data_IF_348767844639
#
_entry.id   IF_348767844639
#
_cell.length_a   1.000
_cell.length_b   1.000
_cell.length_c   1.000
_cell.angle_alpha   90.00
_cell.angle_beta   90.00
_cell.angle_gamma   90.00
#
_symmetry.space_group_name_H-M   'P 1'
#
loop_
_entity.id
_entity.type
_entity.pdbx_description
1 polymer ?
#
# COMPACT_ATOMS: atom_id res chain seq x y z
N UNK A 1 14.16 -22.78 2.02
CA UNK A 1 13.37 -22.56 3.28
C UNK A 1 12.67 -21.64 3.10
N UNK A 2 13.47 -20.29 2.68
CA UNK A 2 13.23 -18.96 2.86
C UNK A 2 12.13 -18.40 1.98
N UNK A 3 11.21 -19.41 0.98
CA UNK A 3 10.38 -19.17 0.32
C UNK A 3 9.24 -19.75 0.55
N UNK A 4 9.30 -20.80 1.40
CA UNK A 4 8.04 -21.52 2.24
C UNK A 4 7.66 -20.84 3.45
N UNK A 5 8.34 -19.90 4.11
CA UNK A 5 8.42 -19.05 5.43
C UNK A 5 7.06 -17.55 4.91
N UNK A 6 7.95 -17.07 3.97
CA UNK A 6 7.22 -16.23 3.49
C UNK A 6 5.79 -16.07 2.71
N UNK A 7 5.64 -17.69 1.91
CA UNK A 7 4.88 -17.96 1.32
C UNK A 7 3.77 -18.28 2.90
N UNK A 8 4.13 -19.09 3.69
CA UNK A 8 3.46 -19.30 5.34
C UNK A 8 3.02 -18.33 5.82
N UNK A 9 3.66 -17.16 5.77
CA UNK A 9 3.21 -15.57 6.25
C UNK A 9 2.35 -15.18 5.81
N UNK A 10 2.42 -14.70 4.41
CA UNK A 10 0.95 -14.03 2.85
C UNK A 10 0.01 -15.04 3.51
N UNK A 11 0.02 -16.41 3.71
CA UNK A 11 -1.37 -17.16 4.36
C UNK A 11 -2.21 -17.27 5.16
N UNK A 12 -1.22 -17.02 6.19
CA UNK A 12 -1.17 -16.39 7.67
C UNK A 12 -2.28 -15.67 7.71
N UNK A 13 -1.96 -14.05 7.17
CA UNK A 13 -2.13 -12.42 6.65
C UNK A 13 -3.63 -12.94 6.01
N UNK A 14 -3.72 -13.66 4.82
CA UNK A 14 -4.90 -13.49 4.59
C UNK A 14 -5.96 -14.34 5.64
N UNK A 15 -5.63 -15.27 5.91
CA UNK A 15 -6.58 -15.86 7.12
C UNK A 15 -7.18 -15.14 8.01
N UNK A 16 -6.03 -14.49 8.43
CA UNK A 16 -6.19 -13.22 9.78
C UNK A 16 -6.96 -12.47 8.73
N UNK A 17 -7.10 -11.80 7.94
CA UNK A 17 -8.44 -10.74 7.33
C UNK A 17 -9.63 -11.55 7.32
N UNK A 18 -9.53 -12.74 6.79
CA UNK A 18 -10.61 -13.57 6.67
C UNK A 18 -11.88 -13.91 8.02
N UNK A 19 -10.71 -14.23 9.07
CA UNK A 19 -11.49 -13.68 10.03
C UNK A 19 -11.98 -12.94 10.83
N UNK A 20 -10.96 -11.83 10.81
CA UNK A 20 -11.68 -10.52 11.36
C UNK A 20 -12.30 -9.76 10.74
N UNK A 21 -12.92 -10.38 9.40
CA UNK A 21 -13.92 -9.52 8.01
C UNK A 21 -15.16 -9.86 8.72
N UNK A 22 -14.96 -11.06 9.76
CA UNK A 22 -16.31 -12.31 10.14
C UNK A 22 -16.54 -11.66 11.51
N UNK A 23 -15.80 -10.71 12.09
CA UNK A 23 -16.36 -10.52 13.46
C UNK A 23 -17.12 -8.99 13.31
N UNK A 24 -17.25 -9.08 14.66
CA UNK A 24 -18.45 -7.55 14.58
C UNK A 24 -17.40 -6.03 14.71
N UNK A 25 -15.95 -6.50 14.39
CA UNK A 25 -15.08 -5.36 14.54
C UNK A 25 -14.04 -5.58 12.54
N UNK A 26 -14.92 -6.25 11.88
CA UNK A 26 -14.77 -6.66 10.29
C UNK A 26 -13.34 -5.08 9.50
N UNK A 27 -13.82 -3.86 9.96
CA UNK A 27 -12.82 -2.35 9.58
C UNK A 27 -11.67 -3.05 10.14
N UNK A 28 -11.00 -3.59 10.93
CA UNK A 28 -9.88 -3.99 11.72
C UNK A 28 -9.10 -4.92 10.79
N UNK A 29 -9.82 -5.64 10.02
CA UNK A 29 -9.21 -6.31 8.61
C UNK A 29 -8.73 -5.56 7.68
N UNK A 30 -9.23 -3.97 7.89
CA UNK A 30 -8.64 -3.03 7.18
C UNK A 30 -7.07 -2.67 7.38
N UNK A 31 -6.91 -2.87 8.44
CA UNK A 31 -5.33 -2.52 9.47
C UNK A 31 -4.93 -3.73 9.24
N UNK A 32 -4.53 -4.84 9.09
CA UNK A 32 -3.41 -5.63 8.82
C UNK A 32 -3.15 -5.86 7.50
N UNK A 33 -3.19 -4.89 6.43
CA UNK A 33 -2.75 -5.01 5.48
C UNK A 33 -1.68 -3.49 5.43
N UNK A 34 -1.73 -3.12 6.41
CA UNK A 34 -1.39 -1.75 6.51
C UNK A 34 -0.24 -1.59 7.71
N UNK A 35 0.49 -3.24 7.77
CA UNK A 35 1.18 -3.47 8.82
C UNK A 35 2.55 -2.99 7.95
N UNK A 36 3.83 -2.35 7.80
CA UNK A 36 4.56 -1.59 6.85
C UNK A 36 5.50 -2.87 6.61
N UNK A 37 5.54 -4.07 6.28
CA UNK A 37 6.17 -5.49 6.02
C UNK A 37 7.16 -5.41 4.48
N UNK A 38 6.47 -4.49 4.04
CA UNK A 38 7.40 -4.47 2.49
C UNK A 38 8.21 -3.01 2.91
N UNK A 39 7.53 -1.97 3.36
CA UNK A 39 8.18 -1.12 4.04
C UNK A 39 9.44 -1.08 4.57
N UNK A 40 9.15 -1.85 5.49
CA UNK A 40 10.15 -2.19 6.06
C UNK A 40 11.54 -2.80 5.66
N UNK A 41 11.04 -4.37 4.80
CA UNK A 41 12.24 -4.70 3.80
C UNK A 41 12.93 -3.35 2.94
N UNK A 42 11.99 -2.82 2.27
CA UNK A 42 12.75 -1.46 1.47
C UNK A 42 13.57 -0.47 1.89
N UNK A 43 13.01 -0.72 3.02
CA UNK A 43 14.15 0.89 3.77
C UNK A 43 15.50 0.23 4.80
N UNK A 44 15.08 -1.02 5.21
CA UNK A 44 16.28 -1.90 5.33
C UNK A 44 17.23 -1.85 3.92
N UNK A 45 16.63 -2.56 2.78
CA UNK A 45 17.50 -2.18 1.72
C UNK A 45 18.33 -1.08 1.02
N UNK A 46 17.38 -0.02 1.38
CA UNK A 46 17.88 1.30 0.95
C UNK A 46 18.70 2.04 1.73
N UNK A 47 18.61 1.39 2.78
CA UNK A 47 19.72 2.20 4.55
C UNK A 47 21.07 1.71 4.41
N UNK A 48 20.75 0.02 4.46
CA UNK A 48 22.06 -0.99 3.64
C UNK A 48 23.16 -0.62 2.39
N UNK A 49 22.06 -0.36 1.61
CA UNK A 49 22.82 -0.11 0.07
C UNK A 49 23.02 1.55 -0.67
N UNK A 50 22.41 2.24 0.03
CA UNK A 50 22.21 3.49 -0.67
C UNK A 50 22.37 4.76 0.51
N UNK A 51 23.06 4.51 1.76
CA UNK A 51 22.87 5.05 2.84
C UNK A 51 21.93 5.91 3.28
N UNK A 52 21.93 6.48 4.50
CA UNK A 52 21.14 7.07 5.51
C UNK A 52 20.47 8.39 5.03
N UNK A 53 21.13 9.18 4.07
CA UNK A 53 20.41 9.90 3.25
C UNK A 53 19.01 9.91 2.40
N UNK A 54 19.81 8.77 1.36
CA UNK A 54 18.66 8.05 0.73
C UNK A 54 17.25 7.32 1.34
N UNK A 55 17.57 6.62 2.02
CA UNK A 55 16.99 6.44 2.93
C UNK A 55 15.98 7.21 3.49
N UNK A 56 16.08 8.53 3.91
CA UNK A 56 15.22 9.86 4.62
C UNK A 56 14.36 9.77 3.24
N UNK A 57 14.98 10.78 1.79
CA UNK A 57 14.64 10.83 0.98
C UNK A 57 13.80 9.95 0.50
N UNK A 58 13.82 8.38 1.08
CA UNK A 58 12.46 7.15 0.46
C UNK A 58 11.49 7.86 1.87
N UNK A 59 11.82 7.18 3.00
CA UNK A 59 10.45 7.35 3.55
C UNK A 59 9.89 8.79 3.47
N UNK A 60 10.55 10.25 3.09
CA UNK A 60 9.57 11.36 2.68
C UNK A 60 8.77 11.10 1.61
N UNK A 61 9.34 10.08 0.45
CA UNK A 61 8.85 9.70 -0.48
C UNK A 61 7.26 8.72 -0.03
N UNK A 62 7.65 7.76 0.89
CA UNK A 62 6.65 7.21 1.52
C UNK A 62 5.72 7.47 2.15
N UNK A 63 5.81 8.98 2.63
CA UNK A 63 4.64 9.77 3.59
C UNK A 63 3.96 10.42 2.39
N UNK A 64 4.66 10.67 1.28
CA UNK A 64 3.97 11.15 -0.01
C UNK A 64 2.81 9.83 -0.77
N UNK A 65 3.55 8.88 -0.40
CA UNK A 65 3.01 7.62 -1.19
C UNK A 65 1.32 7.34 -0.55
N UNK A 66 1.35 8.29 0.63
CA UNK A 66 -0.17 7.81 1.07
C UNK A 66 -1.31 8.69 0.55
N UNK A 67 -0.76 9.22 -0.69
CA UNK A 67 -1.72 10.63 -1.18
C UNK A 67 -2.49 9.41 -2.18
N UNK A 68 -1.80 8.39 -2.98
CA UNK A 68 -2.29 7.60 -3.76
C UNK A 68 -3.37 6.67 -3.03
N UNK A 69 -3.15 5.94 -1.98
CA UNK A 69 -3.94 4.99 -0.97
C UNK A 69 -4.86 5.40 -0.48
N UNK A 70 -5.14 7.28 0.04
CA UNK A 70 -6.70 7.95 -0.11
C UNK A 70 -7.65 7.94 -1.31
N UNK A 71 -6.51 8.45 -2.53
CA UNK A 71 -7.05 8.39 -3.39
C UNK A 71 -7.74 7.27 -3.75
N UNK A 72 -7.54 6.02 -3.80
CA UNK A 72 -8.05 4.56 -3.65
C UNK A 72 -8.94 4.70 -2.52
N UNK A 73 -8.98 5.09 -1.18
CA UNK A 73 -10.16 4.81 -0.26
C UNK A 73 -11.25 5.70 -0.75
N UNK A 74 -11.18 7.00 -1.91
CA UNK A 74 -12.15 7.55 -1.49
C UNK A 74 -12.83 7.12 -3.00
N UNK A 75 -12.50 7.15 -3.79
CA UNK A 75 -12.69 6.49 -5.14
C UNK A 75 -13.16 5.18 -4.84
N UNK A 76 -13.28 4.01 -4.37
CA UNK A 76 -13.73 2.91 -3.69
C UNK A 76 -14.77 2.98 -2.92
N UNK A 77 -14.89 3.97 -1.53
CA UNK A 77 -16.02 4.40 -1.36
C UNK A 77 -17.32 5.13 -2.30
N UNK A 78 -16.70 6.03 -3.08
CA UNK A 78 -17.93 6.42 -4.05
C UNK A 78 -18.24 5.16 -4.88
N UNK A 79 -17.66 4.73 -5.23
CA UNK A 79 -17.75 3.22 -6.40
C UNK A 79 -18.92 2.80 -6.01
N UNK A 80 -18.58 1.88 -4.32
CA UNK A 80 -19.20 0.95 -3.74
C UNK A 80 -20.65 1.32 -3.51
N UNK A 81 -21.11 2.95 -4.20
CA UNK A 81 -22.14 3.23 -3.36
C UNK A 81 -22.86 3.71 -5.12
N UNK A 82 -22.06 2.59 -6.09
CA UNK A 82 -23.33 3.53 -7.70
C UNK A 82 -23.19 2.73 -8.39
N UNK A 83 -22.38 1.54 -8.21
CA UNK A 83 -21.94 0.13 -9.12
C UNK A 83 -21.44 -1.33 -8.13
N UNK A 84 -21.68 -2.48 -8.29
CA UNK A 84 -21.49 -3.28 -8.15
C UNK A 84 -19.56 -3.51 -7.90
N UNK A 85 -19.51 -4.51 -6.50
CA UNK A 85 -18.24 -4.07 -6.11
C UNK A 85 -16.62 -4.84 -6.90
N UNK A 86 -17.59 -5.60 -7.44
CA UNK A 86 -15.75 -6.00 -8.58
C UNK A 86 -15.44 -4.83 -9.56
N UNK A 87 -16.06 -4.27 -10.22
CA UNK A 87 -16.15 -2.77 -11.32
C UNK A 87 -15.63 -1.67 -10.03
N UNK A 88 -16.31 -1.71 -9.01
CA UNK A 88 -15.92 -0.80 -7.80
C UNK A 88 -14.55 -0.65 -8.02
N UNK A 89 -14.01 -1.94 -7.46
CA UNK A 89 -12.23 -2.44 -7.14
C UNK A 89 -11.44 -2.07 -8.14
N UNK A 90 -11.68 -2.55 -9.24
CA UNK A 90 -10.63 -1.90 -10.18
C UNK A 90 -10.77 -0.64 -10.54
N UNK A 91 -11.86 -0.28 -10.97
CA UNK A 91 -11.74 1.42 -11.30
C UNK A 91 -10.65 1.80 -10.19
N UNK A 92 -11.23 1.78 -8.37
CA UNK A 92 -9.99 2.53 -7.21
C UNK A 92 -8.92 1.93 -7.39
N UNK A 93 -8.50 0.78 -8.58
CA UNK A 93 -7.12 0.52 -8.35
C UNK A 93 -6.53 1.49 -9.80
N UNK A 94 -7.36 1.69 -10.88
CA UNK A 94 -7.32 2.92 -11.61
C UNK A 94 -6.48 3.93 -10.86
N UNK A 95 -7.45 4.62 -10.41
CA UNK A 95 -7.27 5.67 -9.69
C UNK A 95 -6.45 5.86 -8.75
N UNK A 96 -6.05 4.45 -8.11
CA UNK A 96 -4.73 4.89 -7.40
C UNK A 96 -3.70 4.79 -8.69
N UNK A 97 -3.25 3.87 -9.63
CA UNK A 97 -2.81 3.79 -10.29
C UNK A 97 -2.06 5.21 -11.27
N UNK A 98 -3.07 5.93 -11.48
CA UNK A 98 -2.95 7.16 -12.28
C UNK A 98 -2.82 8.05 -10.90
N UNK A 99 -2.87 8.47 -9.80
CA UNK A 99 -2.27 8.99 -8.57
C UNK A 99 -1.08 9.03 -8.22
N UNK A 100 -0.28 7.20 -8.70
CA UNK A 100 0.93 7.34 -8.02
C UNK A 100 1.53 7.61 -9.42
N UNK A 101 1.61 7.33 -10.31
CA UNK A 101 1.96 7.52 -11.70
C UNK A 101 2.16 9.09 -11.63
N UNK A 102 1.38 10.36 -11.39
CA UNK A 102 1.67 11.71 -10.98
C UNK A 102 2.01 11.84 -10.05
N UNK A 103 2.47 11.06 -8.80
CA UNK A 103 3.35 11.35 -7.59
C UNK A 103 4.77 11.25 -8.20
N UNK A 104 4.92 10.12 -8.35
CA UNK A 104 6.51 9.59 -9.14
C UNK A 104 7.00 10.88 -10.38
N UNK A 105 6.17 11.46 -11.08
CA UNK A 105 6.46 12.07 -11.76
C UNK A 105 6.53 14.03 -10.87
N UNK A 106 6.06 13.62 -10.47
CA UNK A 106 5.82 14.86 -9.75
C UNK A 106 7.04 14.79 -8.60
N UNK A 107 7.58 13.75 -7.64
CA UNK A 107 8.80 13.43 -7.21
C UNK A 107 10.00 13.60 -7.73
N UNK A 108 10.60 12.92 -9.38
CA UNK A 108 11.24 13.02 -9.90
C UNK A 108 11.70 14.41 -10.75
N UNK A 109 10.56 15.05 -10.64
CA UNK A 109 11.09 16.61 -10.77
C UNK A 109 11.62 17.45 -9.73
N UNK A 110 11.54 17.54 -8.82
CA UNK A 110 11.28 17.72 -7.55
C UNK A 110 12.40 17.53 -6.53
N UNK A 111 13.31 16.53 -7.04
CA UNK A 111 14.36 15.78 -6.52
C UNK A 111 15.40 15.13 -7.56
N UNK A 112 14.91 15.54 -8.67
CA UNK A 112 16.11 15.49 -9.76
C UNK A 112 16.57 17.22 -10.21
N UNK A 113 16.34 18.03 -9.74
CA UNK A 113 16.66 19.53 -10.63
C UNK A 113 17.66 19.70 -8.87
#
# INVERSE_FOLDING_TARGET
>A
MALLIKAALGALVVVLIGLLAKTRNYYIAGLVPLFPTFALIAHYIVGTERGVEALRATILFGIWAVIPYLVYLISLYYFTGVMRLPPALLLAVVCWGLSAAVLVKVWSVYHAG
#
